data_IF_673243463023
#
_entry.id   IF_673243463023
#
_cell.length_a   1.000
_cell.length_b   1.000
_cell.length_c   1.000
_cell.angle_alpha   90.00
_cell.angle_beta   90.00
_cell.angle_gamma   90.00
#
_symmetry.space_group_name_H-M   'P 1'
#
loop_
_entity.id
_entity.type
_entity.pdbx_description
1 polymer ?
#
# COMPACT_ATOMS: atom_id res chain seq x y z
N UNK A 1 -9.81 -1.77 -10.50
CA UNK A 1 -10.21 -2.40 -9.41
C UNK A 1 -10.80 -1.03 -8.47
N UNK A 2 -11.63 -1.26 -8.01
CA UNK A 2 -12.29 -0.29 -6.58
C UNK A 2 -10.96 0.38 -5.83
N UNK A 3 -10.33 -0.61 -5.15
CA UNK A 3 -8.51 -0.16 -4.47
C UNK A 3 -8.14 0.80 -4.74
N UNK A 4 -7.85 1.15 -6.50
CA UNK A 4 -7.15 2.23 -6.94
C UNK A 4 -7.35 3.69 -6.97
N UNK A 5 -8.87 3.64 -6.69
CA UNK A 5 -10.21 4.59 -6.52
C UNK A 5 -9.80 5.26 -4.91
N UNK A 6 -9.67 4.16 -4.15
CA UNK A 6 -9.54 4.44 -2.73
C UNK A 6 -8.27 5.18 -2.50
N UNK A 7 -7.12 4.55 -2.86
CA UNK A 7 -5.75 4.49 -2.35
C UNK A 7 -5.44 6.08 -2.98
N UNK A 8 -6.18 6.53 -4.40
CA UNK A 8 -5.83 8.32 -4.99
C UNK A 8 -7.01 8.99 -3.56
N UNK A 9 -7.98 8.44 -2.94
CA UNK A 9 -8.77 8.94 -1.75
C UNK A 9 -7.51 9.59 -1.13
N UNK A 10 -6.99 8.85 -0.55
CA UNK A 10 -5.78 8.79 0.60
C UNK A 10 -4.64 9.40 0.42
N UNK A 11 -4.26 9.64 -0.72
CA UNK A 11 -3.33 10.53 -1.64
C UNK A 11 -3.72 12.15 -1.42
N UNK A 12 -5.08 12.14 -0.88
CA UNK A 12 -5.41 13.55 -0.37
C UNK A 12 -5.25 14.74 -1.61
N UNK A 13 -6.72 15.47 -1.67
CA UNK A 13 -6.85 16.45 -2.02
C UNK A 13 -6.39 17.56 -0.99
N UNK A 14 -6.64 17.61 0.28
CA UNK A 14 -6.84 18.84 1.37
C UNK A 14 -5.24 18.53 1.29
N UNK A 15 -4.24 18.46 1.23
CA UNK A 15 -2.81 19.19 1.23
C UNK A 15 -2.52 20.22 0.62
N UNK A 16 -2.27 21.52 1.25
CA UNK A 16 -1.97 22.52 0.79
C UNK A 16 -0.86 22.31 -0.54
N UNK A 17 -1.13 22.61 -1.62
CA UNK A 17 0.36 21.92 -2.58
C UNK A 17 1.31 22.32 -1.97
N UNK A 18 2.48 21.17 -1.80
CA UNK A 18 3.47 21.99 -1.21
C UNK A 18 4.50 21.10 -2.32
N UNK A 19 5.10 22.36 -2.56
CA UNK A 19 6.27 22.51 -3.99
C UNK A 19 7.13 21.19 -3.49
N UNK A 20 7.38 20.89 -2.53
CA UNK A 20 8.87 19.97 -2.16
C UNK A 20 7.98 18.33 -1.66
N UNK A 21 6.94 18.24 -1.66
CA UNK A 21 6.33 17.09 -1.05
C UNK A 21 5.68 16.29 -2.68
N UNK A 22 6.76 14.88 -3.06
CA UNK A 22 6.18 14.17 -3.77
C UNK A 22 5.63 12.94 -3.85
N UNK A 23 4.79 12.36 -4.12
CA UNK A 23 3.56 11.88 -3.31
C UNK A 23 3.71 10.28 -4.36
N UNK A 24 4.01 9.30 -3.90
CA UNK A 24 4.31 8.03 -4.84
C UNK A 24 3.30 7.01 -4.62
N UNK A 25 2.25 6.48 -5.76
CA UNK A 25 1.64 5.41 -5.31
C UNK A 25 2.03 3.68 -5.67
N UNK A 26 1.87 3.11 -4.65
CA UNK A 26 2.67 1.87 -5.08
C UNK A 26 1.39 0.54 -5.27
N UNK A 27 1.43 0.28 -6.22
CA UNK A 27 0.76 -0.75 -6.68
C UNK A 27 1.36 -2.33 -6.26
N UNK A 28 1.37 -3.26 -5.31
CA UNK A 28 2.00 -4.37 -5.06
C UNK A 28 1.44 -5.87 -5.05
N UNK A 29 1.32 -6.27 -6.11
CA UNK A 29 0.80 -7.43 -5.58
C UNK A 29 1.72 -9.36 -5.35
N UNK A 30 0.39 -9.32 -4.64
CA UNK A 30 1.22 -10.64 -3.80
C UNK A 30 0.87 -11.97 -4.02
N UNK A 31 1.72 -12.68 -4.06
CA UNK A 31 1.49 -14.16 -4.37
C UNK A 31 1.48 -15.14 -3.27
N UNK A 32 -0.42 -15.48 -3.45
CA UNK A 32 -0.49 -15.89 -2.02
C UNK A 32 -0.18 -17.92 -1.74
N UNK A 33 0.38 -18.34 -3.02
CA UNK A 33 0.69 -19.68 -3.20
C UNK A 33 2.35 -19.94 -2.70
N UNK A 34 2.67 -18.37 -2.60
CA UNK A 34 3.95 -18.69 -1.40
C UNK A 34 4.12 -19.51 -0.43
N UNK A 35 5.20 -20.24 -0.02
CA UNK A 35 5.16 -21.50 0.88
C UNK A 35 5.42 -20.62 2.50
N UNK A 36 6.28 -19.40 2.19
CA UNK A 36 6.25 -18.39 3.16
C UNK A 36 6.04 -17.26 2.91
N UNK A 37 4.36 -16.72 3.75
CA UNK A 37 4.01 -15.29 3.83
C UNK A 37 5.01 -14.14 4.70
N UNK A 38 5.51 -13.53 3.71
CA UNK A 38 6.54 -12.21 5.16
C UNK A 38 5.09 -11.02 5.19
N UNK A 39 4.30 -11.37 4.85
CA UNK A 39 3.28 -10.38 5.14
C UNK A 39 1.80 -11.09 5.97
N UNK A 40 1.41 -10.42 6.69
CA UNK A 40 -0.30 -10.76 7.54
C UNK A 40 -1.32 -9.26 7.44
N UNK A 41 -2.16 -9.99 6.86
CA UNK A 41 -3.48 -8.90 7.12
C UNK A 41 -3.37 -8.91 9.17
N UNK A 42 -3.81 -7.30 9.23
CA UNK A 42 -3.62 -7.12 10.84
C UNK A 42 -4.56 -5.53 11.05
N UNK A 43 -6.04 -5.74 9.73
CA UNK A 43 -7.19 -5.21 10.16
C UNK A 43 -7.70 -5.45 11.48
N UNK A 44 -7.45 -6.82 11.81
CA UNK A 44 -8.34 -7.05 13.32
C UNK A 44 -7.53 -6.80 14.31
N UNK A 45 -6.37 -6.00 14.43
CA UNK A 45 -5.19 -5.68 15.37
C UNK A 45 -5.02 -4.11 15.38
N UNK A 46 -5.50 -3.65 14.45
CA UNK A 46 -5.05 -2.13 13.90
C UNK A 46 -6.08 -1.04 14.45
N UNK A 47 -5.80 -0.22 15.15
CA UNK A 47 -6.83 1.10 15.71
C UNK A 47 -7.77 1.49 14.42
N UNK A 48 -7.13 1.25 13.42
CA UNK A 48 -8.03 1.43 12.48
C UNK A 48 -8.63 0.33 11.42
N UNK A 49 -9.93 0.10 11.93
CA UNK A 49 -10.21 -1.43 11.19
C UNK A 49 -10.75 -1.31 9.76
N UNK A 50 -10.95 0.05 9.57
CA UNK A 50 -11.29 0.29 8.23
C UNK A 50 -10.17 0.69 6.86
N UNK A 51 -9.18 0.31 7.16
CA UNK A 51 -7.85 0.56 6.84
C UNK A 51 -7.22 -0.46 5.36
N UNK A 52 -7.84 -1.58 6.05
CA UNK A 52 -7.87 -3.16 5.76
C UNK A 52 -6.08 -3.26 5.33
N UNK A 53 -5.29 -3.27 6.48
CA UNK A 53 -4.01 -2.80 6.87
C UNK A 53 -3.22 -4.12 6.51
N UNK A 54 -2.37 -4.35 5.74
CA UNK A 54 -1.27 -5.21 5.14
C UNK A 54 -0.04 -4.96 5.84
N UNK A 55 0.78 -6.12 7.15
CA UNK A 55 1.91 -5.60 7.32
C UNK A 55 2.85 -7.09 6.67
N UNK A 56 4.34 -6.05 6.42
CA UNK A 56 5.16 -6.92 5.90
C UNK A 56 6.59 -6.95 6.47
N UNK A 57 6.76 -7.98 6.36
CA UNK A 57 8.24 -8.23 7.60
C UNK A 57 9.62 -7.48 7.18
N UNK A 58 10.15 -7.29 7.83
CA UNK A 58 11.35 -6.61 8.08
C UNK A 58 12.48 -7.47 7.29
N UNK A 59 13.19 -6.74 5.84
CA UNK A 59 13.61 -7.58 4.73
C UNK A 59 13.26 -8.29 3.89
N UNK A 60 11.82 -7.67 3.30
CA UNK A 60 10.70 -8.27 2.35
C UNK A 60 11.49 -7.70 1.43
N UNK A 61 11.46 -8.31 -0.43
CA UNK A 61 12.05 -7.75 -0.71
C UNK A 61 10.81 -7.94 -2.16
N UNK A 62 10.91 -6.43 -2.60
CA UNK A 62 9.69 -6.49 -3.77
C UNK A 62 10.40 -6.76 -5.08
N UNK A 63 10.16 -6.92 -6.39
CA UNK A 63 9.99 -6.63 -7.65
C UNK A 63 9.64 -5.21 -8.00
N UNK A 64 10.18 -4.40 -8.74
CA UNK A 64 9.45 -3.47 -9.54
C UNK A 64 9.35 -3.89 -10.51
N UNK A 65 8.25 -4.35 -11.03
CA UNK A 65 7.45 -4.38 -12.43
C UNK A 65 7.54 -3.08 -13.51
N UNK A 66 6.75 -2.06 -13.13
CA UNK A 66 6.16 -0.96 -13.68
C UNK A 66 6.58 0.24 -13.10
N UNK A 67 7.10 1.74 -13.80
CA UNK A 67 6.84 2.69 -13.43
C UNK A 67 5.93 3.20 -14.30
N UNK A 68 4.84 3.74 -14.21
CA UNK A 68 4.45 5.10 -14.38
C UNK A 68 4.41 6.40 -13.77
N UNK A 69 4.33 7.40 -14.70
CA UNK A 69 4.26 8.85 -14.62
C UNK A 69 3.48 9.70 -15.07
#
# INVERSE_FOLDING_TARGET
>A
TLDRHLAVVFLNPFAEPNDKLQIVLFEIKLDLQLQTHPFYNISHLSYFEGEDEILFMIGTLFEVGSVVY
#
